data_IF_922373292548
#
_entry.id   IF_922373292548
#
_cell.length_a   1.000
_cell.length_b   1.000
_cell.length_c   1.000
_cell.angle_alpha   90.00
_cell.angle_beta   90.00
_cell.angle_gamma   90.00
#
_symmetry.space_group_name_H-M   'P 1'
#
loop_
_entity.id
_entity.type
_entity.pdbx_description
1 polymer ?
#
# COMPACT_ATOMS: atom_id res chain seq x y z
N UNK A 1 -5.87 10.88 2.30
CA UNK A 1 -5.71 9.57 2.21
C UNK A 1 -5.40 8.98 0.70
N UNK A 2 -4.89 8.01 -0.02
CA UNK A 2 -4.52 7.87 -1.19
C UNK A 2 -6.00 6.84 -1.66
N UNK A 3 -6.42 6.96 -2.68
CA UNK A 3 -6.92 6.41 -3.39
C UNK A 3 -6.23 4.49 -3.70
N UNK A 4 -6.74 3.31 -3.41
CA UNK A 4 -6.14 2.14 -4.26
C UNK A 4 -6.09 2.59 -5.71
N UNK A 5 -4.69 2.05 -6.23
CA UNK A 5 -4.69 2.26 -7.45
C UNK A 5 -5.59 1.23 -8.52
N UNK A 6 -5.51 -0.31 -8.12
CA UNK A 6 -6.65 -0.52 -8.61
C UNK A 6 -7.68 -1.76 -7.06
N UNK A 7 -8.66 -1.85 -7.99
CA UNK A 7 -9.11 -2.80 -7.34
C UNK A 7 -9.81 -3.88 -8.02
N UNK A 8 -9.58 -5.23 -7.15
CA UNK A 8 -9.60 -6.34 -8.16
C UNK A 8 -10.79 -7.35 -6.88
N UNK A 9 -12.33 -7.30 -7.25
CA UNK A 9 -13.22 -7.77 -6.57
C UNK A 9 -12.84 -9.50 -6.37
N UNK A 10 -12.27 -10.08 -7.45
CA UNK A 10 -12.24 -11.55 -7.12
C UNK A 10 -11.66 -11.92 -5.80
N UNK A 11 -10.73 -10.97 -5.46
CA UNK A 11 -9.72 -10.97 -4.20
C UNK A 11 -10.12 -10.40 -2.22
N UNK A 12 -11.39 -9.35 -2.65
CA UNK A 12 -11.59 -7.95 -2.52
C UNK A 12 -10.05 -7.44 -2.21
N UNK A 13 -9.32 -7.23 -3.10
CA UNK A 13 -8.15 -6.52 -2.98
C UNK A 13 -7.88 -5.06 -3.55
N UNK A 14 -7.47 -4.18 -2.52
CA UNK A 14 -7.18 -3.58 -2.83
C UNK A 14 -5.52 -3.00 -2.97
N UNK A 15 -5.08 -3.10 -4.34
CA UNK A 15 -3.98 -2.74 -4.92
C UNK A 15 -3.04 -1.17 -5.06
N UNK A 16 -1.80 -1.11 -4.91
CA UNK A 16 -1.26 -0.05 -4.35
C UNK A 16 0.23 -0.37 -5.41
N UNK A 17 0.50 0.51 -6.13
CA UNK A 17 2.11 0.80 -6.70
C UNK A 17 2.70 1.98 -6.87
N UNK A 18 3.09 1.23 -5.18
CA UNK A 18 4.22 2.66 -4.65
C UNK A 18 5.39 3.16 -5.53
N UNK A 19 5.04 4.69 -5.74
CA UNK A 19 6.49 4.86 -6.70
C UNK A 19 7.64 5.59 -5.21
N UNK A 20 8.84 5.00 -5.28
CA UNK A 20 9.35 5.32 -4.35
C UNK A 20 9.84 6.58 -3.71
N UNK A 21 9.31 7.58 -4.56
CA UNK A 21 9.68 9.09 -3.90
C UNK A 21 8.66 9.74 -3.12
N UNK A 22 7.35 9.42 -3.11
CA UNK A 22 5.67 9.66 -3.11
C UNK A 22 5.73 8.61 -1.72
N UNK A 23 5.83 7.45 -2.00
CA UNK A 23 5.67 6.55 -0.78
C UNK A 23 7.35 6.26 -0.24
N UNK A 24 8.06 6.85 0.22
CA UNK A 24 9.68 6.77 0.81
C UNK A 24 10.26 5.29 0.37
N UNK A 25 10.83 4.88 -0.07
CA UNK A 25 11.21 3.64 -0.23
C UNK A 25 12.20 3.18 0.92
N UNK A 26 11.92 1.83 1.79
CA UNK A 26 12.57 1.92 3.01
C UNK A 26 13.72 1.48 2.52
N UNK A 27 14.57 0.86 1.94
CA UNK A 27 15.61 0.70 1.61
C UNK A 27 16.27 1.55 0.40
N UNK A 28 15.85 3.32 0.52
CA UNK A 28 16.41 3.87 -0.06
C UNK A 28 16.34 4.92 1.04
N UNK A 29 15.18 5.15 1.92
CA UNK A 29 15.23 6.44 2.95
C UNK A 29 15.47 6.01 4.14
N UNK A 30 15.82 6.22 5.29
CA UNK A 30 16.15 6.65 6.48
C UNK A 30 15.02 7.28 7.12
N UNK A 31 14.29 6.79 8.32
CA UNK A 31 13.28 7.04 9.32
C UNK A 31 13.17 8.72 9.41
N UNK A 32 14.18 9.05 9.93
CA UNK A 32 14.47 10.74 9.54
C UNK A 32 14.87 11.48 8.71
N UNK A 33 14.88 11.30 7.21
CA UNK A 33 15.17 12.15 6.18
C UNK A 33 13.64 12.97 5.72
N UNK A 34 14.03 14.10 5.53
CA UNK A 34 12.98 14.87 5.50
C UNK A 34 12.23 15.15 3.81
N UNK A 35 10.84 14.83 3.53
CA UNK A 35 11.13 14.93 2.45
C UNK A 35 10.49 16.14 1.81
N UNK A 36 11.31 17.28 1.12
CA UNK A 36 11.11 18.52 0.46
C UNK A 36 9.91 18.75 -0.43
N UNK A 37 9.29 17.50 -0.72
CA UNK A 37 8.53 17.76 -1.84
C UNK A 37 6.64 17.52 -0.82
N UNK A 38 6.99 17.21 0.31
CA UNK A 38 5.68 17.33 1.03
C UNK A 38 5.74 18.67 2.35
N UNK A 39 5.10 18.99 1.83
CA UNK A 39 4.59 20.44 2.74
C UNK A 39 3.42 20.19 3.22
N UNK A 40 2.91 19.92 4.38
CA UNK A 40 1.65 20.43 4.82
C UNK A 40 1.72 21.71 5.27
N UNK A 41 0.90 22.63 4.31
CA UNK A 41 0.20 23.85 4.79
C UNK A 41 -1.05 23.58 5.87
N UNK A 42 -0.36 23.41 6.74
CA UNK A 42 -1.36 23.80 7.98
C UNK A 42 -1.64 25.38 7.92
N UNK A 43 -2.54 26.31 8.26
CA UNK A 43 -2.38 27.93 7.77
C UNK A 43 -1.63 28.33 8.43
N UNK A 44 -0.80 27.58 9.75
CA UNK A 44 0.01 28.47 10.63
C UNK A 44 1.63 27.96 10.24
N UNK A 45 1.67 27.10 10.07
CA UNK A 45 3.57 26.73 10.12
C UNK A 45 3.60 25.77 8.70
N UNK A 46 4.71 25.66 8.59
CA UNK A 46 5.55 25.08 7.58
C UNK A 46 6.04 23.56 8.45
N UNK A 47 5.38 22.74 8.24
CA UNK A 47 5.76 21.47 9.01
C UNK A 47 6.03 20.28 7.79
N UNK A 48 7.78 20.25 8.04
CA UNK A 48 8.94 19.67 7.44
C UNK A 48 8.00 17.25 7.68
N UNK A 49 7.83 17.12 6.54
CA UNK A 49 7.39 15.95 6.49
C UNK A 49 8.83 15.15 6.51
N UNK A 50 8.76 13.91 7.79
CA UNK A 50 9.88 12.93 7.15
C UNK A 50 9.22 11.61 6.62
N UNK A 51 10.25 10.70 6.11
CA UNK A 51 9.91 9.28 5.99
C UNK A 51 8.99 8.54 6.69
N UNK A 52 9.18 8.80 7.64
CA UNK A 52 8.16 8.05 9.39
C UNK A 52 6.89 8.10 8.77
N UNK A 53 7.06 9.54 8.65
CA UNK A 53 5.82 10.31 9.00
C UNK A 53 4.72 9.95 8.13
N UNK A 54 5.40 9.78 6.69
CA UNK A 54 4.48 8.47 5.78
C UNK A 54 3.98 7.65 5.75
N UNK A 55 5.49 6.67 6.35
CA UNK A 55 4.95 5.11 6.55
C UNK A 55 4.09 5.11 7.71
N UNK A 56 4.27 6.16 8.59
CA UNK A 56 2.78 5.82 9.80
C UNK A 56 1.39 6.36 9.07
N UNK A 57 1.23 7.42 8.11
CA UNK A 57 0.20 7.54 7.44
C UNK A 57 -0.24 5.84 6.79
N UNK A 58 0.42 5.73 5.75
CA UNK A 58 0.68 4.67 5.03
C UNK A 58 -0.09 3.21 6.17
N UNK A 59 0.87 3.09 6.88
CA UNK A 59 0.23 2.12 7.84
C UNK A 59 -1.08 2.23 8.62
N UNK A 60 -1.55 3.54 8.77
CA UNK A 60 -3.16 3.79 9.47
C UNK A 60 -4.02 3.73 8.24
N UNK A 61 -3.54 4.08 7.01
CA UNK A 61 -4.81 3.70 6.12
C UNK A 61 -4.77 2.31 5.47
N UNK A 62 -4.00 1.63 5.64
CA UNK A 62 -3.75 -0.16 5.23
C UNK A 62 -4.25 -0.98 6.52
N UNK A 63 -3.99 -0.34 7.73
CA UNK A 63 -4.64 -0.77 8.95
C UNK A 63 -6.12 -0.59 8.88
N UNK A 64 -6.76 0.64 8.01
CA UNK A 64 -8.29 1.11 8.06
C UNK A 64 -8.65 0.02 6.99
N UNK A 65 -8.41 0.08 5.51
CA UNK A 65 -8.42 -0.81 4.67
C UNK A 65 -8.63 -2.15 5.01
N UNK A 66 -7.73 -3.29 5.73
CA UNK A 66 -7.75 -4.30 6.31
C UNK A 66 -8.92 -4.51 6.91
N UNK A 67 -9.47 -3.38 8.34
CA UNK A 67 -10.53 -3.55 8.86
C UNK A 67 -11.71 -3.60 8.13
N UNK A 68 -11.96 -3.06 7.04
CA UNK A 68 -13.05 -2.87 6.19
C UNK A 68 -13.21 -4.20 5.13
N UNK A 69 -12.45 -5.24 5.62
CA UNK A 69 -11.85 -6.41 4.60
C UNK A 69 -11.41 -6.82 3.93
N UNK A 70 -10.87 -5.73 3.52
CA UNK A 70 -9.77 -5.34 2.09
C UNK A 70 -8.57 -6.80 2.31
N UNK A 71 -8.64 -6.94 1.63
CA UNK A 71 -6.86 -8.16 0.96
C UNK A 71 -6.04 -6.48 0.51
N UNK A 72 -4.94 -6.09 1.73
CA UNK A 72 -4.36 -4.89 1.20
C UNK A 72 -2.94 -5.67 0.40
N UNK A 73 -2.48 -5.26 -0.97
CA UNK A 73 -1.10 -5.71 -1.52
C UNK A 73 -0.72 -4.54 -1.76
N UNK A 74 0.32 -4.17 -1.84
CA UNK A 74 1.75 -2.82 -2.15
C UNK A 74 2.72 -3.69 -3.30
N UNK A 75 3.11 -2.94 -4.03
CA UNK A 75 4.52 -3.48 -4.80
C UNK A 75 4.83 -2.29 -4.97
N UNK A 76 6.10 -2.31 -4.98
CA UNK A 76 7.29 -0.74 -5.31
C UNK A 76 7.00 -0.74 -6.71
N UNK A 77 7.43 0.37 -7.31
CA UNK A 77 7.43 0.67 -9.31
C UNK A 77 8.72 -0.29 -9.33
N UNK A 78 9.98 -0.10 -9.15
CA UNK A 78 10.64 -0.98 -9.15
C UNK A 78 11.17 -2.59 -8.86
N UNK A 79 9.71 -2.94 -8.30
CA UNK A 79 9.81 -4.26 -8.00
C UNK A 79 8.97 -4.69 -9.48
N UNK A 80 8.43 -4.31 -9.92
CA UNK A 80 7.25 -4.25 -10.91
C UNK A 80 8.20 -4.34 -12.47
N UNK A 81 9.13 -3.28 -12.28
CA UNK A 81 10.15 -3.38 -13.83
C UNK A 81 10.93 -4.67 -13.71
N UNK A 82 11.14 -5.06 -12.35
CA UNK A 82 12.87 -5.96 -12.83
C UNK A 82 11.60 -7.02 -12.79
N UNK A 83 10.34 -7.44 -12.48
CA UNK A 83 10.17 -8.69 -12.41
C UNK A 83 8.57 -8.96 -12.63
N UNK A 84 7.72 -8.51 -13.38
CA UNK A 84 5.93 -8.18 -13.17
C UNK A 84 6.04 -9.94 -13.50
N UNK A 85 6.32 -10.70 -13.78
CA UNK A 85 5.32 -12.26 -13.46
C UNK A 85 5.15 -12.57 -12.13
N UNK A 86 6.52 -12.40 -11.39
CA UNK A 86 6.45 -12.61 -10.31
C UNK A 86 5.56 -11.95 -9.43
N UNK A 87 5.30 -11.17 -9.19
CA UNK A 87 4.18 -10.04 -9.37
C UNK A 87 2.88 -10.17 -9.27
N UNK A 88 2.73 -10.78 -10.41
CA UNK A 88 1.28 -11.30 -11.15
C UNK A 88 0.71 -12.57 -10.72
N UNK A 89 1.92 -13.84 -10.13
CA UNK A 89 1.64 -14.55 -9.39
C UNK A 89 1.06 -14.47 -8.18
N UNK A 90 1.97 -13.36 -7.21
CA UNK A 90 1.66 -12.80 -5.93
C UNK A 90 -0.26 -12.70 -6.20
N UNK A 91 -0.61 -12.23 -6.72
CA UNK A 91 -1.96 -11.34 -7.03
C UNK A 91 -2.79 -12.58 -7.18
N UNK A 92 -2.51 -13.35 -8.02
CA UNK A 92 -3.10 -14.77 -8.35
C UNK A 92 -3.25 -15.34 -7.42
N UNK A 93 -1.79 -15.57 -6.66
CA UNK A 93 -2.20 -16.70 -5.24
C UNK A 93 -3.25 -16.08 -3.93
N UNK A 94 -3.08 -14.67 -4.25
CA UNK A 94 -3.94 -13.88 -2.99
C UNK A 94 -5.25 -14.08 -3.44
N UNK A 95 -5.81 -13.85 -4.50
CA UNK A 95 -7.55 -14.23 -5.45
C UNK A 95 -7.25 -15.37 -4.82
N UNK A 96 -6.35 -16.41 -5.01
CA UNK A 96 -7.08 -18.19 -4.63
C UNK A 96 -7.07 -18.39 -2.99
N UNK A 97 -6.30 -17.78 -2.51
CA UNK A 97 -6.79 -17.94 -1.33
C UNK A 97 -8.18 -17.03 -0.09
N UNK A 98 -8.29 -16.03 -0.96
CA UNK A 98 -9.05 -15.39 -0.41
C UNK A 98 -10.91 -16.44 -0.80
N UNK A 99 -10.37 -16.63 -2.29
CA UNK A 99 -11.63 -17.76 -2.81
C UNK A 99 -12.12 -18.63 -1.79
N UNK A 100 -10.82 -19.58 -1.53
CA UNK A 100 -11.08 -20.73 0.05
C UNK A 100 -11.51 -20.31 1.06
N UNK A 101 -11.16 -19.06 1.54
CA UNK A 101 -11.75 -18.56 2.77
C UNK A 101 -13.36 -18.10 2.73
N UNK A 102 -13.43 -17.48 1.54
CA UNK A 102 -14.79 -17.19 1.55
C UNK A 102 -16.03 -18.72 1.54
N UNK A 103 -15.48 -19.69 0.48
CA UNK A 103 -16.45 -20.92 0.59
C UNK A 103 -16.30 -21.64 1.94
N UNK A 104 -15.32 -21.78 2.92
CA UNK A 104 -15.60 -22.02 3.97
C UNK A 104 -16.62 -21.09 5.01
N UNK A 105 -16.32 -19.76 4.71
CA UNK A 105 -17.12 -18.82 5.74
C UNK A 105 -18.70 -18.81 5.00
N UNK A 106 -18.93 -19.78 3.85
CA UNK A 106 -20.37 -19.68 3.41
C UNK A 106 -20.82 -21.27 4.21
N UNK A 107 -19.71 -21.98 4.33
CA UNK A 107 -20.67 -23.54 5.14
C UNK A 107 -20.95 -23.22 6.67
N UNK A 108 -20.28 -22.24 7.63
CA UNK A 108 -20.54 -22.11 8.93
C UNK A 108 -21.55 -21.01 8.74
#
# INVERSE_FOLDING_TARGET
MGIMDFYLPEGNIALFVDDGVWHPDPRIYEPTDLLFFKFKTSKKEWKTVTAKDVWIQDRIHNNYLKSKGYTVIRFWEKEIECAIDRYIEIVKKSIQVYKKRSSLRSLL
#
